data_IF_935622066922
#
_entry.id   IF_935622066922
#
_cell.length_a   1.000
_cell.length_b   1.000
_cell.length_c   1.000
_cell.angle_alpha   90.00
_cell.angle_beta   90.00
_cell.angle_gamma   90.00
#
_symmetry.space_group_name_H-M   'P 1'
#
loop_
_entity.id
_entity.type
_entity.pdbx_description
1 polymer ?
#
# COMPACT_ATOMS: atom_id res chain seq x y z
N UNK A 1 25.92 21.09 -18.22
CA UNK A 1 24.58 20.62 -17.47
C UNK A 1 24.91 19.15 -17.71
N UNK A 2 25.35 17.93 -16.80
CA UNK A 2 25.12 16.64 -17.72
C UNK A 2 24.34 16.14 -17.81
N UNK A 3 23.53 15.48 -19.30
CA UNK A 3 22.61 14.81 -19.72
C UNK A 3 22.38 13.47 -18.81
N UNK A 4 23.77 13.18 -17.61
CA UNK A 4 23.52 11.76 -16.77
C UNK A 4 22.30 12.56 -15.72
N UNK A 5 22.87 13.81 -15.25
CA UNK A 5 22.03 14.00 -14.11
C UNK A 5 20.19 14.03 -14.72
N UNK A 6 20.22 14.96 -15.53
CA UNK A 6 18.85 15.19 -16.01
C UNK A 6 17.99 13.73 -16.39
N UNK A 7 18.84 12.56 -16.92
CA UNK A 7 18.32 11.47 -16.80
C UNK A 7 18.18 10.74 -15.51
N UNK A 8 18.51 11.15 -14.52
CA UNK A 8 18.56 10.22 -12.90
C UNK A 8 17.58 11.19 -12.50
N UNK A 9 17.38 11.95 -12.60
CA UNK A 9 16.38 12.87 -12.27
C UNK A 9 14.74 12.33 -12.65
N UNK A 10 15.17 12.30 -13.72
CA UNK A 10 13.62 11.49 -14.41
C UNK A 10 13.42 10.26 -14.20
N UNK A 11 14.45 9.04 -14.16
CA UNK A 11 14.22 8.26 -13.82
C UNK A 11 13.26 7.99 -12.73
N UNK A 12 14.19 8.59 -11.32
CA UNK A 12 13.71 8.45 -9.95
C UNK A 12 12.34 9.19 -9.39
N UNK A 13 12.23 10.01 -10.53
CA UNK A 13 10.59 10.83 -10.47
C UNK A 13 9.53 9.96 -10.87
N UNK A 14 9.63 9.26 -11.78
CA UNK A 14 9.06 7.45 -12.57
C UNK A 14 9.27 6.43 -11.23
N UNK A 15 10.24 6.66 -10.50
CA UNK A 15 9.83 5.22 -9.58
C UNK A 15 9.88 5.91 -8.64
N UNK A 16 9.65 7.04 -7.98
CA UNK A 16 8.92 7.57 -6.81
C UNK A 16 7.54 7.58 -7.15
N UNK A 17 6.90 7.92 -8.09
CA UNK A 17 4.92 7.77 -8.46
C UNK A 17 4.63 6.49 -8.67
N UNK A 18 5.48 5.61 -9.04
CA UNK A 18 5.48 4.01 -8.94
C UNK A 18 5.21 3.70 -7.72
N UNK A 19 6.59 3.91 -6.56
CA UNK A 19 6.07 3.43 -5.75
C UNK A 19 5.41 4.11 -5.03
N UNK A 20 4.68 5.77 -4.99
CA UNK A 20 4.25 6.57 -4.28
C UNK A 20 2.32 5.16 -4.67
N UNK A 21 1.93 5.13 -5.68
CA UNK A 21 1.00 4.28 -6.32
C UNK A 21 0.71 2.91 -5.81
N UNK A 22 2.09 2.53 -5.16
CA UNK A 22 2.37 1.10 -4.87
C UNK A 22 1.79 0.71 -3.33
N UNK A 23 2.15 1.67 -2.74
CA UNK A 23 1.83 1.71 -0.99
C UNK A 23 0.73 2.51 -1.01
N UNK A 24 -0.23 3.44 -1.85
CA UNK A 24 -1.62 3.38 -2.33
C UNK A 24 -2.37 2.48 -2.34
N UNK A 25 -1.71 1.25 -2.90
CA UNK A 25 -2.72 0.04 -3.22
C UNK A 25 -2.49 -0.68 -2.16
N UNK A 26 -1.33 -1.04 -1.25
CA UNK A 26 -0.56 -1.85 -0.43
C UNK A 26 -1.60 -1.22 1.05
N UNK A 27 -1.97 0.15 0.81
CA UNK A 27 -2.70 0.88 1.99
C UNK A 27 -4.47 0.66 1.75
N UNK A 28 -4.73 0.10 0.69
CA UNK A 28 -6.06 0.36 0.56
C UNK A 28 -6.52 -1.50 0.69
N UNK A 29 -5.33 -2.34 0.39
CA UNK A 29 -5.09 -3.41 0.65
C UNK A 29 -6.10 -3.59 2.06
N UNK A 30 -4.51 -3.32 2.75
CA UNK A 30 -5.01 -3.68 4.42
C UNK A 30 -6.02 -2.83 4.86
N UNK A 31 -6.27 -2.15 4.85
CA UNK A 31 -7.35 -1.36 5.21
C UNK A 31 -8.82 -1.91 4.75
N UNK A 32 -8.79 -2.80 3.94
CA UNK A 32 -10.20 -3.51 3.51
C UNK A 32 -9.98 -4.08 4.43
N UNK A 33 -8.56 -4.90 4.25
CA UNK A 33 -8.39 -6.33 5.14
C UNK A 33 -9.31 -5.86 6.87
N UNK A 34 -8.73 -5.26 7.17
CA UNK A 34 -9.15 -4.52 8.59
C UNK A 34 -10.19 -4.15 8.77
N UNK A 35 -11.05 -3.31 7.72
CA UNK A 35 -12.61 -2.82 8.09
C UNK A 35 -13.61 -4.52 7.91
N UNK A 36 -13.06 -5.34 6.99
CA UNK A 36 -14.33 -6.42 6.48
C UNK A 36 -13.64 -7.12 7.86
N UNK A 37 -12.60 -7.69 8.61
CA UNK A 37 -12.58 -8.35 9.60
C UNK A 37 -13.10 -7.61 10.84
N UNK A 38 -13.45 -6.49 10.98
CA UNK A 38 -14.20 -5.65 12.05
C UNK A 38 -15.84 -6.10 11.45
N UNK A 39 -15.95 -6.07 10.31
CA UNK A 39 -17.42 -6.45 10.00
C UNK A 39 -18.08 -7.09 10.35
N UNK A 40 -17.24 -8.23 9.91
CA UNK A 40 -17.04 -10.08 10.01
C UNK A 40 -17.22 -10.03 11.46
N UNK A 41 -16.53 -9.32 12.72
CA UNK A 41 -16.87 -9.49 13.78
C UNK A 41 -17.90 -9.26 14.53
N UNK A 42 -18.35 -8.10 14.11
CA UNK A 42 -19.51 -7.32 14.46
C UNK A 42 -21.03 -8.31 13.90
N UNK A 43 -20.43 -8.17 12.80
CA UNK A 43 -21.81 -9.31 12.14
C UNK A 43 -22.23 -10.77 13.19
N UNK A 44 -20.57 -11.38 13.76
CA UNK A 44 -20.68 -12.69 14.52
C UNK A 44 -21.47 -12.19 15.66
N UNK A 45 -20.42 -11.03 15.97
CA UNK A 45 -21.49 -10.87 17.60
C UNK A 45 -22.99 -11.39 17.66
N UNK A 46 -23.81 -10.20 16.73
CA UNK A 46 -25.13 -10.11 16.35
C UNK A 46 -25.57 -11.21 15.79
N UNK A 47 -25.35 -12.01 15.05
CA UNK A 47 -25.50 -13.20 14.79
C UNK A 47 -25.65 -14.62 15.60
N UNK A 48 -24.80 -14.53 16.78
CA UNK A 48 -24.55 -15.07 17.89
C UNK A 48 -25.58 -14.73 18.55
N UNK A 49 -26.54 -13.13 19.20
CA UNK A 49 -27.45 -13.39 19.85
C UNK A 49 -28.60 -13.67 19.15
N UNK A 50 -29.06 -13.61 18.12
CA UNK A 50 -30.05 -13.93 16.94
C UNK A 50 -29.91 -15.87 16.77
N UNK A 51 -28.91 -16.26 16.65
CA UNK A 51 -28.92 -18.11 16.94
C UNK A 51 -29.04 -18.63 18.05
N UNK A 52 -29.59 -17.82 19.38
CA UNK A 52 -30.03 -18.62 20.10
C UNK A 52 -31.78 -18.33 20.69
N UNK A 53 -32.20 -17.37 19.48
CA UNK A 53 -32.93 -17.42 19.65
C UNK A 53 -34.17 -18.82 18.99
N UNK A 54 -33.22 -18.44 17.48
CA UNK A 54 -33.53 -20.35 16.93
C UNK A 54 -33.10 -21.50 17.19
N UNK A 55 -32.52 -21.37 18.43
CA UNK A 55 -31.92 -22.93 18.88
C UNK A 55 -32.52 -23.85 19.23
N UNK A 56 -34.64 -23.78 19.54
CA UNK A 56 -35.62 -24.55 19.68
C UNK A 56 -36.23 -25.05 18.80
N UNK A 57 -36.01 -24.32 17.42
CA UNK A 57 -36.91 -25.08 15.93
C UNK A 57 -35.91 -26.29 16.26
N UNK A 58 -36.84 -27.28 16.74
CA UNK A 58 -36.34 -28.82 15.95
C UNK A 58 -35.90 -29.05 13.96
N UNK A 59 -36.36 -28.09 13.42
CA UNK A 59 -36.41 -28.56 12.00
C UNK A 59 -35.09 -28.75 11.21
N UNK A 60 -34.72 -26.76 11.92
CA UNK A 60 -33.69 -25.98 11.31
C UNK A 60 -32.21 -26.66 11.94
N UNK A 61 -32.50 -27.16 13.24
CA UNK A 61 -31.20 -27.76 13.83
C UNK A 61 -29.56 -28.21 13.60
N UNK A 62 -30.04 -29.57 12.80
CA UNK A 62 -29.04 -29.86 11.91
C UNK A 62 -27.94 -28.79 11.02
N UNK A 63 -28.42 -28.17 10.02
CA UNK A 63 -28.12 -27.17 9.40
C UNK A 63 -27.24 -25.97 10.43
N UNK A 64 -27.78 -25.62 11.46
CA UNK A 64 -27.56 -24.52 12.21
C UNK A 64 -26.26 -25.09 12.77
N UNK A 65 -26.67 -26.55 13.38
CA UNK A 65 -25.36 -26.71 14.37
C UNK A 65 -23.61 -26.78 13.37
N UNK A 66 -24.27 -26.79 12.11
CA UNK A 66 -22.70 -27.52 10.90
C UNK A 66 -22.30 -25.83 11.02
N UNK A 67 -23.23 -25.22 10.22
CA UNK A 67 -22.58 -23.70 10.03
C UNK A 67 -22.40 -22.92 11.45
N UNK A 68 -22.63 -23.03 12.70
CA UNK A 68 -22.76 -22.39 13.51
C UNK A 68 -21.28 -22.87 14.01
N UNK A 69 -20.86 -24.11 14.02
CA UNK A 69 -19.22 -25.02 14.46
C UNK A 69 -18.10 -24.28 13.64
N UNK A 70 -18.83 -24.34 12.33
CA UNK A 70 -17.40 -23.41 11.18
C UNK A 70 -17.60 -21.93 11.39
N UNK A 71 -18.51 -21.26 11.59
CA UNK A 71 -18.23 -19.66 12.46
C UNK A 71 -17.91 -19.96 13.11
N UNK A 72 -18.09 -20.53 14.36
CA UNK A 72 -17.29 -20.23 16.17
C UNK A 72 -15.88 -20.58 15.39
N UNK A 73 -15.57 -21.42 15.02
CA UNK A 73 -14.29 -21.73 14.29
C UNK A 73 -13.30 -20.82 13.45
N UNK A 74 -14.25 -20.07 12.91
CA UNK A 74 -13.46 -18.95 11.77
C UNK A 74 -12.96 -18.11 13.13
N UNK A 75 -14.34 -17.67 13.96
CA UNK A 75 -14.41 -16.46 14.28
C UNK A 75 -12.98 -16.44 15.44
N UNK A 76 -12.83 -17.86 16.50
CA UNK A 76 -11.80 -17.99 17.19
C UNK A 76 -10.34 -18.13 16.25
N UNK A 77 -10.35 -18.36 15.31
CA UNK A 77 -9.14 -18.32 14.72
C UNK A 77 -9.02 -16.97 13.72
N UNK A 78 -9.98 -16.34 13.61
CA UNK A 78 -9.67 -14.39 13.19
C UNK A 78 -9.36 -14.23 14.52
N UNK A 79 -9.75 -14.09 15.83
CA UNK A 79 -9.37 -13.54 16.53
C UNK A 79 -7.91 -13.54 17.87
N UNK A 80 -7.48 -15.13 17.32
CA UNK A 80 -5.93 -15.26 17.37
C UNK A 80 -5.22 -14.53 16.30
N UNK A 81 -5.71 -14.44 14.93
CA UNK A 81 -4.90 -14.08 14.07
C UNK A 81 -4.57 -12.40 13.70
N UNK A 82 -6.28 -11.93 14.34
CA UNK A 82 -6.01 -10.16 14.09
C UNK A 82 -4.63 -9.49 14.90
N UNK A 83 -4.54 -10.12 16.03
CA UNK A 83 -3.48 -8.95 16.86
C UNK A 83 -2.06 -10.04 16.25
N UNK A 84 -1.75 -10.95 15.67
CA UNK A 84 -0.51 -10.61 15.51
C UNK A 84 -0.13 -10.14 13.84
N UNK A 85 -1.46 -9.96 12.98
CA UNK A 85 -0.91 -9.26 11.73
C UNK A 85 -0.46 -7.81 11.94
N UNK A 86 -1.00 -7.47 13.16
CA UNK A 86 -0.85 -6.06 13.00
C UNK A 86 -1.31 -5.01 12.11
N UNK A 87 -2.22 -5.19 11.14
CA UNK A 87 -2.47 -4.48 10.44
C UNK A 87 -2.85 -2.91 10.68
N UNK A 88 -2.98 -2.38 11.79
CA UNK A 88 -2.81 -0.64 11.79
C UNK A 88 -1.30 -0.42 12.32
N UNK A 89 -0.39 -1.23 12.19
CA UNK A 89 0.95 -0.35 12.30
C UNK A 89 1.38 -0.63 10.63
N UNK A 90 0.98 -1.52 9.51
CA UNK A 90 1.03 -1.88 8.63
C UNK A 90 0.28 -0.94 7.06
N UNK A 91 -0.89 -0.44 7.91
CA UNK A 91 -1.74 0.71 7.27
C UNK A 91 -1.09 1.78 7.31
N UNK A 92 -0.03 2.47 8.53
CA UNK A 92 -0.02 3.66 8.99
C UNK A 92 1.58 3.61 8.57
N UNK A 93 2.62 2.18 8.26
CA UNK A 93 3.49 2.36 7.67
C UNK A 93 3.35 3.13 6.15
N UNK A 94 2.59 2.17 5.20
CA UNK A 94 1.79 2.11 4.22
C UNK A 94 1.82 3.76 3.90
N UNK A 95 0.82 4.38 4.78
CA UNK A 95 0.49 5.68 4.40
C UNK A 95 1.40 6.74 4.75
N UNK A 96 2.41 6.42 5.65
CA UNK A 96 3.74 7.45 5.93
C UNK A 96 4.34 6.71 4.49
N UNK A 97 4.86 5.79 4.05
CA UNK A 97 5.85 5.80 2.80
C UNK A 97 5.05 6.57 1.39
N UNK A 98 3.93 6.10 1.79
CA UNK A 98 2.78 6.62 0.65
C UNK A 98 3.19 8.47 0.07
N UNK A 99 2.69 9.25 1.70
CA UNK A 99 3.14 10.43 1.42
C UNK A 99 3.95 10.97 1.17
N UNK A 100 5.49 10.34 1.81
CA UNK A 100 6.59 10.55 1.85
C UNK A 100 7.45 10.28 0.31
N UNK A 101 7.29 9.04 -0.15
CA UNK A 101 7.10 9.47 -1.89
C UNK A 101 6.24 10.45 -2.72
N UNK A 102 5.19 10.84 -1.94
CA UNK A 102 4.28 12.13 -2.94
C UNK A 102 4.72 13.01 -3.36
N UNK A 103 5.37 13.68 -1.65
CA UNK A 103 6.29 14.39 -1.83
C UNK A 103 7.59 14.40 -2.11
N UNK A 104 8.50 13.40 -2.06
CA UNK A 104 9.55 13.38 -3.07
C UNK A 104 9.39 13.44 -4.55
N UNK A 105 8.25 12.48 -4.91
CA UNK A 105 7.42 13.03 -6.54
C UNK A 105 7.83 14.83 -6.56
N UNK A 106 6.80 15.39 -5.63
CA UNK A 106 7.06 16.70 -5.91
C UNK A 106 8.48 17.08 -5.85
N UNK A 107 9.27 16.88 -4.87
CA UNK A 107 10.63 17.69 -5.40
C UNK A 107 11.34 17.48 -6.51
N UNK A 108 11.24 16.28 -7.17
CA UNK A 108 11.61 15.85 -7.60
C UNK A 108 11.18 16.69 -9.47
N UNK A 109 9.97 16.83 -9.43
CA UNK A 109 9.32 17.91 -10.67
C UNK A 109 9.67 19.34 -10.39
N UNK A 110 9.80 19.59 -9.03
CA UNK A 110 10.17 21.14 -9.13
C UNK A 110 11.61 20.91 -9.63
N UNK A 111 12.59 20.21 -9.20
CA UNK A 111 14.02 20.02 -9.78
C UNK A 111 14.24 20.03 -11.12
N UNK A 112 13.51 18.88 -12.06
CA UNK A 112 13.46 19.17 -12.71
C UNK A 112 13.19 20.20 -13.65
N UNK A 113 11.80 21.08 -13.22
CA UNK A 113 11.59 22.11 -13.95
C UNK A 113 12.55 23.25 -13.77
N UNK A 114 13.48 23.36 -12.73
CA UNK A 114 14.67 24.08 -12.29
C UNK A 114 15.70 23.60 -13.19
N UNK A 115 15.65 22.51 -13.91
CA UNK A 115 17.36 22.19 -14.12
C UNK A 115 17.68 22.90 -15.34
N UNK A 116 16.75 23.41 -16.10
CA UNK A 116 17.60 24.06 -17.68
C UNK A 116 17.57 25.50 -17.43
N UNK A 117 17.72 25.76 -15.91
CA UNK A 117 17.75 27.13 -15.86
C UNK A 117 20.03 27.44 -14.93
N UNK A 118 20.36 28.16 -16.13
CA UNK A 118 22.20 28.38 -15.95
C UNK A 118 22.42 28.82 -14.63
N UNK A 119 21.26 29.52 -13.45
CA UNK A 119 21.93 29.47 -12.65
C UNK A 119 22.29 28.74 -11.44
N UNK A 120 20.90 27.58 -11.80
CA UNK A 120 20.57 26.47 -10.70
C UNK A 120 21.51 25.53 -10.56
N UNK A 121 22.61 25.33 -11.39
CA UNK A 121 23.41 24.08 -12.05
C UNK A 121 24.26 23.43 -10.82
N UNK A 122 25.01 24.40 -9.88
CA UNK A 122 25.36 23.87 -8.48
C UNK A 122 24.62 23.86 -7.21
N UNK A 123 23.04 24.51 -7.72
CA UNK A 123 22.04 24.05 -5.93
C UNK A 123 21.58 22.86 -6.72
N UNK A 124 21.02 22.09 -7.86
CA UNK A 124 20.56 20.96 -8.70
C UNK A 124 21.46 19.80 -7.90
N UNK A 125 22.75 19.83 -7.89
CA UNK A 125 23.49 18.22 -7.60
C UNK A 125 23.32 18.39 -6.20
N UNK A 126 22.90 19.79 -5.10
CA UNK A 126 22.81 19.79 -3.98
C UNK A 126 21.62 19.51 -3.49
N UNK A 127 20.31 19.20 -3.96
CA UNK A 127 19.34 19.45 -3.99
C UNK A 127 19.14 17.93 -4.17
N UNK A 128 19.31 17.26 -5.46
CA UNK A 128 19.38 15.98 -5.92
C UNK A 128 20.07 14.96 -4.46
N UNK A 129 21.01 15.85 -3.97
CA UNK A 129 21.73 14.86 -2.53
C UNK A 129 20.81 14.63 -1.55
N UNK A 130 20.18 15.78 -1.68
CA UNK A 130 19.48 15.64 -0.24
C UNK A 130 18.12 14.45 -0.89
N UNK A 131 17.44 14.40 -1.74
CA UNK A 131 16.13 13.92 -2.16
C UNK A 131 17.30 12.34 -1.90
N UNK A 132 18.19 11.64 -2.59
CA UNK A 132 18.96 10.51 -2.46
C UNK A 132 18.96 10.35 -0.75
N UNK A 133 19.33 11.38 -0.16
CA UNK A 133 19.92 10.85 1.55
C UNK A 133 18.09 11.05 2.11
N UNK A 134 16.99 11.22 1.79
CA UNK A 134 15.77 11.06 1.87
C UNK A 134 15.22 9.52 1.49
N UNK A 135 15.53 9.46 0.43
CA UNK A 135 15.26 7.79 0.22
C UNK A 135 15.70 6.60 0.89
N UNK A 136 17.28 6.94 1.27
CA UNK A 136 17.68 5.61 2.07
C UNK A 136 17.29 5.72 3.22
N UNK A 137 17.10 6.84 3.55
CA UNK A 137 16.07 7.12 5.26
C UNK A 137 14.80 5.96 4.82
N UNK A 138 14.47 6.20 3.69
CA UNK A 138 13.07 5.54 3.60
C UNK A 138 13.12 4.34 3.63
N UNK A 139 13.98 3.99 2.93
CA UNK A 139 14.25 2.34 2.76
C UNK A 139 14.14 1.46 4.12
N UNK A 140 14.83 2.32 4.92
CA UNK A 140 14.76 1.50 6.57
C UNK A 140 12.82 1.12 7.24
N UNK A 141 12.55 1.97 6.79
CA UNK A 141 10.91 1.63 6.88
C UNK A 141 10.39 0.89 6.01
N UNK A 142 10.72 0.41 4.67
CA UNK A 142 10.44 -0.40 4.10
C UNK A 142 10.71 -1.60 4.11
N UNK A 143 12.25 -2.06 4.98
CA UNK A 143 12.41 -3.07 5.34
C UNK A 143 11.19 -3.65 6.66
N UNK A 144 10.39 -2.90 6.99
CA UNK A 144 9.97 -3.55 8.02
C UNK A 144 8.08 -3.93 7.45
N UNK A 145 7.89 -4.13 6.07
CA UNK A 145 6.42 -4.45 5.34
C UNK A 145 7.23 -5.35 5.17
N UNK A 146 6.12 -6.85 4.48
CA UNK A 146 6.23 -7.62 3.91
C UNK A 146 6.40 -7.61 2.33
N UNK A 147 7.50 -8.40 1.55
CA UNK A 147 8.21 -8.71 0.60
C UNK A 147 7.41 -7.99 -0.13
N UNK A 148 7.91 -7.32 -1.07
CA UNK A 148 7.27 -6.50 -2.47
C UNK A 148 6.90 -7.37 -3.11
N UNK A 149 5.52 -7.10 -3.92
CA UNK A 149 4.52 -7.77 -4.49
C UNK A 149 5.23 -7.52 -5.88
N UNK A 150 6.07 -8.12 -6.67
CA UNK A 150 6.39 -7.95 -8.07
C UNK A 150 5.20 -7.96 -8.95
N UNK A 151 4.34 -8.46 -8.79
CA UNK A 151 3.39 -8.19 -9.87
C UNK A 151 2.74 -6.60 -9.35
N UNK A 152 2.31 -6.49 -8.84
CA UNK A 152 1.89 -5.11 -7.98
C UNK A 152 2.65 -3.91 -8.61
N UNK A 153 3.88 -4.16 -8.43
CA UNK A 153 4.97 -2.92 -8.88
C UNK A 153 5.23 -2.49 -10.39
N UNK A 154 4.78 -3.76 -10.99
CA UNK A 154 4.64 -3.69 -12.62
C UNK A 154 3.97 -3.20 -12.67
N UNK A 155 2.55 -3.58 -12.49
CA UNK A 155 1.31 -2.94 -12.64
C UNK A 155 1.16 -1.32 -12.18
N UNK A 156 2.40 -1.16 -10.96
CA UNK A 156 1.98 0.40 -10.85
C UNK A 156 2.90 1.39 -11.88
N UNK A 157 4.15 0.84 -12.25
CA UNK A 157 4.73 0.88 -13.12
C UNK A 157 4.76 1.69 -14.74
N UNK A 158 3.48 0.44 -14.72
CA UNK A 158 2.56 0.46 -15.70
C UNK A 158 1.90 1.96 -16.28
N UNK A 159 0.99 1.77 -14.48
CA UNK A 159 0.38 2.50 -14.53
C UNK A 159 0.70 4.47 -15.05
N UNK A 160 2.10 4.27 -14.71
CA UNK A 160 2.85 5.50 -14.42
C UNK A 160 2.96 6.09 -15.70
N UNK A 161 3.96 5.34 -16.86
CA UNK A 161 4.24 5.46 -17.65
C UNK A 161 2.65 5.39 -18.81
N UNK A 162 2.01 4.30 -18.44
CA UNK A 162 0.61 5.17 -19.64
C UNK A 162 -0.11 6.14 -19.06
N UNK A 163 0.07 6.90 -17.85
CA UNK A 163 0.28 8.77 -17.78
C UNK A 163 0.26 9.31 -18.43
N UNK A 164 1.88 9.38 -18.62
CA UNK A 164 2.44 10.26 -19.15
C UNK A 164 2.80 9.83 -20.65
N UNK A 165 1.59 8.85 -21.35
CA UNK A 165 1.78 8.50 -22.83
C UNK A 165 3.31 7.63 -23.01
N UNK A 166 3.81 6.97 -22.52
CA UNK A 166 5.06 6.47 -22.85
C UNK A 166 4.69 4.94 -23.18
N UNK A 167 5.37 3.93 -24.00
CA UNK A 167 5.48 2.90 -23.99
C UNK A 167 5.16 2.19 -22.69
N UNK A 168 4.15 1.38 -22.35
CA UNK A 168 3.75 0.54 -21.29
C UNK A 168 4.47 -1.37 -21.58
N UNK A 169 5.16 -1.88 -20.52
CA UNK A 169 5.59 -2.99 -20.64
C UNK A 169 4.65 -4.49 -20.43
N UNK A 170 3.56 -3.99 -20.58
CA UNK A 170 2.64 -5.10 -20.77
C UNK A 170 1.87 -5.33 -22.11
N UNK A 171 2.54 -4.10 -22.94
CA UNK A 171 1.42 -3.73 -24.44
C UNK A 171 2.31 -4.70 -25.20
N UNK A 172 2.81 -5.58 -25.13
CA UNK A 172 3.61 -6.75 -26.29
C UNK A 172 3.39 -8.43 -25.68
#
# INVERSE_FOLDING_TARGET
>A
MNQEIRRQVWFRLLESDATSRYYGHLFAKYHNCDLWSKVFLATASSGTVAGWAIWNDAVLYPYFVLAWKLFSGSAAVLSIALPLINYPKRIEASRRLRTEFQDMMRDYELLWAKIDEPTYENKVEAEFRKLKDREAKLSTIEGNLPGTCTKLVIKCQDEVLTARNLPSTTSS
#
